data_IF_316665313397
#
_entry.id   IF_316665313397
#
_cell.length_a   1.000
_cell.length_b   1.000
_cell.length_c   1.000
_cell.angle_alpha   90.00
_cell.angle_beta   90.00
_cell.angle_gamma   90.00
#
_symmetry.space_group_name_H-M   'P 1'
#
loop_
_entity.id
_entity.type
_entity.pdbx_description
1 polymer ?
#
# COMPACT_ATOMS: atom_id res chain seq x y z
N UNK A 1 -0.58 -34.11 2.02
CA UNK A 1 -0.94 -35.27 2.16
C UNK A 1 -0.10 -36.58 2.36
N UNK A 2 -0.76 -37.15 3.35
CA UNK A 2 0.30 -38.30 3.80
C UNK A 2 0.42 -39.29 3.03
N UNK A 3 1.77 -40.37 3.33
CA UNK A 3 1.84 -41.85 3.10
C UNK A 3 2.64 -41.98 4.25
N UNK A 4 1.59 -42.43 5.35
CA UNK A 4 2.53 -43.16 6.78
C UNK A 4 2.67 -44.86 6.23
N UNK A 5 3.93 -45.64 6.09
CA UNK A 5 3.47 -46.85 5.58
C UNK A 5 3.56 -47.55 7.35
N UNK A 6 2.09 -48.50 7.30
CA UNK A 6 2.20 -49.39 8.48
C UNK A 6 2.44 -50.58 8.33
N UNK A 7 3.24 -51.36 9.08
CA UNK A 7 4.42 -52.95 9.44
C UNK A 7 3.26 -53.24 9.32
N UNK A 8 2.46 -54.33 8.47
CA UNK A 8 1.13 -55.15 8.65
C UNK A 8 1.98 -56.41 9.47
N UNK A 9 1.66 -56.32 10.97
CA UNK A 9 1.61 -57.65 11.85
C UNK A 9 0.72 -58.97 11.80
N UNK A 10 1.11 -59.28 10.93
CA UNK A 10 0.69 -61.11 10.75
C UNK A 10 0.57 -61.96 11.67
N UNK A 11 -0.60 -61.69 12.47
CA UNK A 11 -0.93 -63.17 13.86
C UNK A 11 -1.23 -64.11 13.38
N UNK A 12 -0.78 -65.28 13.67
CA UNK A 12 -0.84 -66.43 13.57
C UNK A 12 -2.04 -67.49 14.06
N UNK A 13 -3.02 -68.05 12.63
CA UNK A 13 -4.12 -68.30 12.78
C UNK A 13 -3.86 -69.62 13.97
N UNK A 14 -4.83 -70.15 14.36
CA UNK A 14 -4.94 -71.30 15.42
C UNK A 14 -6.02 -72.34 14.61
N UNK A 15 -5.10 -73.35 13.99
CA UNK A 15 -6.11 -74.58 13.29
C UNK A 15 -6.71 -75.31 14.48
N UNK A 16 -8.19 -75.34 14.21
CA UNK A 16 -8.88 -76.43 14.94
C UNK A 16 -8.56 -77.36 14.59
N UNK A 17 -7.61 -78.62 15.49
CA UNK A 17 -7.67 -80.57 14.90
C UNK A 17 -8.71 -80.47 16.04
N UNK A 18 -9.63 -81.21 15.09
CA UNK A 18 -10.74 -82.01 14.60
C UNK A 18 -10.29 -83.61 15.25
N UNK A 19 -10.42 -84.06 16.45
CA UNK A 19 -10.53 -84.94 16.91
C UNK A 19 -11.89 -85.65 17.55
N UNK A 20 -12.18 -86.29 16.68
CA UNK A 20 -13.91 -86.37 16.66
C UNK A 20 -13.69 -88.03 17.16
N UNK A 21 -13.30 -88.07 18.97
CA UNK A 21 -14.03 -89.21 19.10
C UNK A 21 -14.94 -89.74 19.72
N UNK A 22 -16.06 -90.28 19.07
CA UNK A 22 -17.58 -91.07 19.43
C UNK A 22 -17.43 -91.58 20.70
N UNK A 23 -17.60 -91.21 21.81
CA UNK A 23 -17.95 -92.08 22.71
C UNK A 23 -18.92 -91.75 23.11
N UNK A 24 -20.27 -92.79 23.14
CA UNK A 24 -21.60 -92.69 23.54
C UNK A 24 -21.85 -92.33 24.82
N UNK A 25 -22.75 -91.86 25.38
CA UNK A 25 -23.61 -92.26 26.53
C UNK A 25 -23.22 -92.63 27.99
N UNK A 26 -23.04 -91.23 28.90
CA UNK A 26 -23.57 -91.28 30.25
C UNK A 26 -22.54 -90.67 30.81
N UNK A 27 -23.48 -89.38 30.91
CA UNK A 27 -22.31 -88.27 32.19
C UNK A 27 -24.16 -87.39 32.61
N UNK A 28 -24.58 -88.21 33.43
CA UNK A 28 -24.90 -87.54 34.60
C UNK A 28 -24.47 -86.41 34.94
N UNK A 29 -25.56 -85.10 34.82
CA UNK A 29 -25.49 -83.93 35.30
C UNK A 29 -24.33 -83.80 35.99
N UNK A 30 -23.38 -83.25 34.87
CA UNK A 30 -22.18 -82.20 35.78
C UNK A 30 -22.42 -80.62 35.83
N UNK A 31 -22.59 -80.92 37.58
CA UNK A 31 -22.40 -79.50 38.13
C UNK A 31 -22.06 -78.64 37.34
N UNK A 32 -22.05 -77.08 37.14
CA UNK A 32 -21.09 -76.22 36.29
C UNK A 32 -20.24 -75.84 37.55
N UNK A 33 -18.71 -76.79 37.55
CA UNK A 33 -18.00 -76.11 38.22
C UNK A 33 -17.94 -74.15 38.56
N UNK A 34 -17.68 -73.84 39.73
CA UNK A 34 -17.93 -72.64 40.32
C UNK A 34 -16.88 -71.99 39.23
N UNK A 35 -17.19 -70.99 38.87
CA UNK A 35 -16.41 -69.73 37.65
C UNK A 35 -15.28 -69.55 38.93
N UNK A 36 -13.78 -69.09 38.58
CA UNK A 36 -13.10 -68.08 39.24
C UNK A 36 -13.24 -67.24 39.61
N UNK A 37 -13.05 -66.15 40.69
CA UNK A 37 -12.99 -65.05 40.69
C UNK A 37 -12.35 -63.80 39.65
N UNK A 38 -13.31 -63.20 39.01
CA UNK A 38 -12.34 -62.35 38.05
C UNK A 38 -12.38 -60.86 38.45
N UNK A 39 -11.25 -60.47 37.59
CA UNK A 39 -11.03 -59.24 38.32
C UNK A 39 -11.79 -57.91 38.01
N UNK A 40 -12.55 -57.95 36.83
CA UNK A 40 -13.93 -57.03 35.97
C UNK A 40 -15.28 -56.86 37.39
N UNK A 41 -15.06 -57.83 38.12
CA UNK A 41 -16.17 -58.05 39.38
C UNK A 41 -15.48 -57.13 40.22
N UNK A 42 -14.42 -56.70 40.99
CA UNK A 42 -14.02 -55.65 41.69
C UNK A 42 -13.43 -54.17 41.30
N UNK A 43 -13.70 -54.24 40.20
CA UNK A 43 -13.73 -53.00 39.72
C UNK A 43 -14.76 -51.74 39.51
N UNK A 44 -16.26 -52.50 39.68
CA UNK A 44 -17.45 -51.98 39.78
C UNK A 44 -17.21 -50.98 40.52
N UNK A 45 -18.05 -49.71 39.90
CA UNK A 45 -17.69 -48.25 40.89
C UNK A 45 -19.01 -48.22 42.16
N UNK A 46 -19.98 -49.56 41.91
CA UNK A 46 -20.92 -50.04 43.35
C UNK A 46 -20.52 -51.08 44.03
N UNK A 47 -19.50 -51.53 43.78
CA UNK A 47 -19.02 -52.59 44.02
C UNK A 47 -19.26 -52.68 46.00
N UNK A 48 -20.56 -54.01 46.60
CA UNK A 48 -20.61 -53.91 47.76
C UNK A 48 -20.16 -55.33 48.03
N UNK A 49 -19.50 -55.68 49.27
CA UNK A 49 -18.88 -56.79 49.23
C UNK A 49 -20.41 -58.21 49.53
N UNK A 50 -20.88 -57.49 50.72
CA UNK A 50 -22.76 -58.06 50.64
C UNK A 50 -23.82 -58.88 49.46
N UNK A 51 -23.42 -57.67 48.49
CA UNK A 51 -24.31 -58.23 47.67
C UNK A 51 -23.68 -59.12 46.43
N UNK A 52 -22.30 -59.34 46.26
CA UNK A 52 -21.35 -59.66 45.50
C UNK A 52 -21.12 -61.18 46.46
N UNK A 53 -21.06 -61.78 47.66
CA UNK A 53 -21.06 -62.52 47.97
C UNK A 53 -22.89 -63.05 47.86
N UNK A 54 -23.55 -62.56 48.21
CA UNK A 54 -25.01 -63.01 47.99
C UNK A 54 -25.39 -63.78 46.70
N UNK A 55 -24.87 -63.10 45.35
CA UNK A 55 -25.08 -63.21 44.54
C UNK A 55 -24.35 -64.51 43.60
N UNK A 56 -23.60 -64.82 44.53
CA UNK A 56 -22.42 -65.88 44.81
C UNK A 56 -22.73 -67.05 45.21
N UNK A 57 -23.58 -66.95 46.18
CA UNK A 57 -24.11 -67.80 47.20
C UNK A 57 -25.08 -69.01 46.05
N UNK A 58 -25.74 -68.13 45.36
CA UNK A 58 -25.89 -69.24 44.61
C UNK A 58 -25.42 -70.08 43.49
N UNK A 59 -24.34 -70.05 43.47
CA UNK A 59 -23.46 -71.02 42.71
C UNK A 59 -22.63 -72.00 44.19
N UNK A 60 -23.28 -73.21 43.84
CA UNK A 60 -22.25 -74.32 45.06
C UNK A 60 -20.88 -74.13 45.30
N UNK A 61 -20.51 -73.24 45.82
CA UNK A 61 -19.32 -73.21 46.25
C UNK A 61 -18.60 -73.36 47.72
N UNK A 62 -17.75 -74.18 48.00
CA UNK A 62 -17.81 -74.35 50.14
C UNK A 62 -17.42 -72.84 50.33
N UNK A 63 -17.74 -72.68 51.70
CA UNK A 63 -16.79 -71.43 52.21
C UNK A 63 -15.81 -71.26 52.29
N UNK A 64 -15.12 -72.61 52.44
CA UNK A 64 -13.78 -72.49 52.61
C UNK A 64 -12.73 -72.41 51.33
N UNK A 65 -13.64 -72.94 50.01
CA UNK A 65 -12.88 -72.56 49.13
C UNK A 65 -12.78 -71.47 48.44
N UNK A 66 -14.45 -70.53 48.52
CA UNK A 66 -13.67 -68.74 48.41
C UNK A 66 -13.22 -67.82 49.32
N UNK A 67 -12.86 -68.74 50.83
CA UNK A 67 -11.78 -68.27 51.51
C UNK A 67 -10.44 -68.61 51.18
N UNK A 68 -10.71 -69.45 50.71
CA UNK A 68 -8.79 -69.65 49.88
C UNK A 68 -8.72 -69.01 48.74
N UNK A 69 -9.55 -68.85 48.33
CA UNK A 69 -9.90 -68.18 46.66
C UNK A 69 -9.46 -66.51 47.24
N UNK A 70 -10.09 -66.31 47.73
CA UNK A 70 -10.06 -64.57 48.20
C UNK A 70 -8.95 -64.44 48.87
N UNK A 71 -7.87 -65.35 49.33
CA UNK A 71 -6.79 -64.96 50.27
C UNK A 71 -6.18 -65.42 49.46
N UNK A 72 -5.78 -66.22 48.16
CA UNK A 72 -4.47 -66.49 46.96
C UNK A 72 -4.44 -64.95 46.28
N UNK A 73 -6.19 -64.48 46.03
CA UNK A 73 -5.73 -63.41 44.88
C UNK A 73 -5.75 -62.58 45.93
N UNK A 74 -5.75 -62.20 46.96
CA UNK A 74 -4.99 -61.06 47.77
C UNK A 74 -3.88 -60.90 47.70
N UNK A 75 -2.96 -62.41 48.20
CA UNK A 75 -1.40 -62.48 48.05
C UNK A 75 -1.34 -61.95 46.70
N UNK A 76 -1.85 -62.51 45.29
CA UNK A 76 -1.39 -62.26 44.26
C UNK A 76 -1.43 -60.18 43.56
N UNK A 77 -2.72 -60.08 43.90
CA UNK A 77 -2.46 -58.14 44.51
C UNK A 77 -1.35 -57.61 44.85
N UNK A 78 -1.12 -58.41 46.10
CA UNK A 78 -0.02 -57.44 46.87
C UNK A 78 1.27 -57.47 46.03
N UNK A 79 1.35 -58.94 45.47
CA UNK A 79 2.49 -59.21 44.44
C UNK A 79 2.46 -58.50 43.70
N UNK A 80 1.91 -58.45 42.96
CA UNK A 80 1.18 -57.33 41.58
C UNK A 80 1.78 -55.96 41.88
N UNK A 81 1.07 -55.27 42.83
CA UNK A 81 1.44 -53.83 43.36
C UNK A 81 2.60 -53.95 43.96
N UNK A 82 3.36 -54.75 44.37
CA UNK A 82 4.92 -54.35 45.26
C UNK A 82 5.42 -54.57 43.68
N UNK A 83 5.42 -55.39 42.66
CA UNK A 83 6.17 -55.35 40.95
C UNK A 83 5.59 -54.17 40.34
N UNK A 84 4.74 -53.73 40.25
CA UNK A 84 4.51 -52.49 39.23
C UNK A 84 5.15 -51.29 39.97
N UNK A 85 5.10 -51.38 41.52
CA UNK A 85 5.54 -50.30 42.08
C UNK A 85 7.27 -50.36 42.31
N UNK A 86 7.74 -51.67 42.05
CA UNK A 86 9.26 -51.58 42.12
C UNK A 86 9.47 -51.31 40.40
N UNK A 87 8.71 -52.04 39.66
CA UNK A 87 8.83 -51.70 38.10
C UNK A 87 9.02 -50.38 37.59
N UNK A 88 8.14 -49.37 38.22
CA UNK A 88 7.70 -48.09 37.49
C UNK A 88 8.27 -47.06 38.40
N UNK A 89 9.02 -47.22 40.03
CA UNK A 89 9.61 -46.54 40.63
C UNK A 89 10.52 -45.54 40.21
N UNK A 90 11.27 -45.97 38.79
CA UNK A 90 12.59 -45.80 38.13
C UNK A 90 11.53 -44.09 37.68
N UNK A 91 10.15 -44.44 37.42
CA UNK A 91 9.67 -43.85 36.32
C UNK A 91 9.23 -42.45 37.20
N UNK A 92 8.57 -42.84 38.77
CA UNK A 92 7.71 -42.24 39.29
C UNK A 92 9.15 -40.97 40.13
N UNK A 93 10.29 -41.53 40.10
CA UNK A 93 11.27 -40.82 40.62
C UNK A 93 11.48 -39.81 39.72
N UNK A 94 11.82 -40.26 38.18
CA UNK A 94 11.61 -39.38 37.24
C UNK A 94 11.01 -37.77 36.30
N UNK A 95 9.69 -38.59 37.13
CA UNK A 95 8.48 -37.70 36.75
C UNK A 95 9.00 -36.32 38.22
N UNK A 96 9.19 -37.00 39.51
CA UNK A 96 8.88 -36.27 40.46
C UNK A 96 10.41 -35.07 39.94
N UNK A 97 11.29 -36.02 40.14
CA UNK A 97 12.84 -35.06 39.38
C UNK A 97 12.13 -34.04 38.39
N UNK A 98 11.69 -34.31 37.23
CA UNK A 98 11.07 -33.65 36.10
C UNK A 98 10.20 -32.58 36.36
N UNK A 99 9.38 -32.54 37.12
CA UNK A 99 8.44 -31.56 37.88
C UNK A 99 9.03 -30.88 38.65
N UNK A 100 10.34 -31.10 39.86
CA UNK A 100 11.32 -30.95 40.45
C UNK A 100 12.17 -29.48 39.69
N UNK A 101 12.15 -28.33 39.94
CA UNK A 101 12.64 -27.51 39.10
C UNK A 101 11.78 -27.18 37.74
N UNK A 102 11.07 -27.99 36.96
CA UNK A 102 10.02 -27.65 35.91
C UNK A 102 9.85 -25.99 36.20
N UNK A 103 8.90 -25.87 37.27
CA UNK A 103 8.22 -24.90 37.49
C UNK A 103 9.38 -23.42 37.30
N UNK A 104 10.77 -23.60 37.89
CA UNK A 104 11.48 -22.55 38.00
C UNK A 104 11.79 -22.09 36.15
N UNK A 105 11.82 -23.32 35.54
CA UNK A 105 12.20 -23.12 34.12
C UNK A 105 11.12 -22.77 33.44
N UNK A 106 9.87 -22.73 33.42
CA UNK A 106 8.74 -22.26 33.29
C UNK A 106 8.75 -20.81 33.64
N UNK A 107 8.60 -20.86 35.08
CA UNK A 107 8.93 -18.97 35.40
C UNK A 107 9.90 -18.44 34.66
N UNK A 108 11.13 -19.10 34.10
CA UNK A 108 11.96 -18.21 34.08
C UNK A 108 11.62 -17.75 31.82
N UNK A 109 11.25 -18.67 30.94
CA UNK A 109 10.65 -18.85 30.22
C UNK A 109 9.57 -17.46 30.23
N UNK A 110 8.41 -17.10 30.95
CA UNK A 110 7.24 -16.30 31.62
C UNK A 110 8.01 -14.96 31.68
N UNK A 111 8.95 -14.77 32.52
CA UNK A 111 9.83 -13.85 32.91
C UNK A 111 10.93 -12.93 31.41
N UNK A 112 11.40 -13.98 31.32
CA UNK A 112 11.94 -13.97 29.82
C UNK A 112 10.35 -13.14 28.31
N UNK A 113 9.65 -14.14 28.26
CA UNK A 113 8.31 -13.68 27.37
C UNK A 113 8.59 -12.35 27.59
N UNK A 114 8.13 -11.63 29.02
CA UNK A 114 7.80 -10.42 29.26
C UNK A 114 8.86 -9.84 29.14
N UNK A 115 9.72 -9.88 28.93
CA UNK A 115 10.81 -8.71 28.74
C UNK A 115 11.14 -8.87 27.40
N UNK A 116 10.99 -9.90 26.37
CA UNK A 116 10.93 -9.42 25.11
C UNK A 116 9.40 -8.95 24.54
N UNK A 117 7.86 -9.14 25.38
CA UNK A 117 7.04 -8.64 25.01
C UNK A 117 7.51 -6.51 25.24
N UNK A 118 8.11 -6.65 26.49
CA UNK A 118 8.12 -5.01 26.79
C UNK A 118 8.90 -4.26 25.72
N UNK A 119 10.04 -4.56 25.40
CA UNK A 119 11.23 -4.39 24.03
C UNK A 119 10.19 -4.12 23.34
N UNK A 120 9.60 -5.32 22.43
CA UNK A 120 8.60 -4.90 21.25
C UNK A 120 7.77 -4.13 21.01
N UNK A 121 7.46 -3.63 22.56
CA UNK A 121 6.22 -2.43 22.58
C UNK A 121 6.95 -1.23 22.37
N UNK A 122 8.68 -1.06 23.28
CA UNK A 122 9.35 -0.10 22.63
C UNK A 122 9.65 0.33 21.64
N UNK A 123 10.07 -0.75 20.99
CA UNK A 123 10.02 -0.76 19.31
C UNK A 123 9.24 0.16 18.72
N UNK A 124 7.91 -0.34 19.36
CA UNK A 124 6.53 0.10 18.42
C UNK A 124 6.76 1.05 18.73
N UNK A 125 6.70 1.61 19.95
CA UNK A 125 6.54 3.34 19.90
C UNK A 125 7.60 4.07 19.89
N UNK A 126 9.08 3.47 19.73
CA UNK A 126 10.28 4.18 18.89
C UNK A 126 9.78 4.32 17.21
N UNK A 127 9.12 3.07 16.44
CA UNK A 127 9.08 3.39 15.37
C UNK A 127 7.68 4.22 15.11
N UNK A 128 6.89 4.26 15.95
CA UNK A 128 5.95 5.37 16.09
C UNK A 128 6.08 6.94 15.79
N UNK A 129 7.12 7.28 16.94
CA UNK A 129 7.39 8.28 16.90
C UNK A 129 8.27 9.03 15.60
N UNK A 130 9.07 7.79 14.86
CA UNK A 130 9.77 8.29 13.75
C UNK A 130 9.05 8.64 12.68
N UNK A 131 7.83 7.52 12.39
CA UNK A 131 6.95 7.26 11.24
C UNK A 131 6.20 8.85 11.59
N UNK A 132 5.77 9.43 12.84
CA UNK A 132 5.07 10.71 13.30
C UNK A 132 6.31 11.94 12.36
N UNK A 133 7.50 11.84 12.91
CA UNK A 133 8.19 12.81 12.51
C UNK A 133 8.75 12.69 11.20
N UNK A 134 8.82 11.58 10.73
CA UNK A 134 9.04 11.96 9.24
C UNK A 134 7.57 12.25 8.26
N UNK A 135 6.66 12.15 8.83
CA UNK A 135 5.12 11.99 7.80
C UNK A 135 5.52 13.65 8.37
N UNK A 136 5.56 14.70 9.23
CA UNK A 136 5.93 15.97 9.62
C UNK A 136 6.76 16.48 8.77
N UNK A 137 8.16 15.81 8.33
CA UNK A 137 9.36 16.35 7.49
C UNK A 137 8.86 16.53 6.44
N UNK A 138 7.74 15.53 6.14
CA UNK A 138 7.47 15.21 4.36
C UNK A 138 6.08 16.19 4.34
N UNK A 139 5.62 16.05 4.85
CA UNK A 139 4.56 17.74 5.26
C UNK A 139 5.39 19.24 5.02
N UNK A 140 5.94 19.27 5.21
CA UNK A 140 7.11 20.48 5.44
C UNK A 140 7.68 20.59 3.75
N UNK A 141 8.34 19.48 3.42
CA UNK A 141 9.23 19.27 2.11
C UNK A 141 7.93 19.72 1.24
N UNK A 142 6.86 19.36 0.89
CA UNK A 142 5.87 19.33 0.02
C UNK A 142 5.65 20.71 0.11
N UNK A 143 5.29 21.41 1.20
CA UNK A 143 5.18 22.89 1.15
C UNK A 143 6.10 23.80 0.77
N UNK A 144 7.03 23.39 0.95
CA UNK A 144 8.24 24.14 0.59
C UNK A 144 8.59 23.75 -0.73
N UNK A 145 8.25 22.96 -1.36
CA UNK A 145 7.83 22.32 -2.84
C UNK A 145 7.03 22.87 -3.99
N UNK A 146 6.16 23.08 -2.80
CA UNK A 146 4.99 24.17 -3.28
C UNK A 146 5.03 25.48 -3.54
N UNK A 147 5.79 25.97 -2.45
CA UNK A 147 6.57 27.54 -2.89
C UNK A 147 7.45 27.77 -3.56
N UNK A 148 8.11 26.35 -4.26
CA UNK A 148 9.24 26.80 -4.78
C UNK A 148 8.58 27.10 -6.34
N UNK A 149 7.88 25.85 -6.03
CA UNK A 149 6.70 25.77 -7.90
C UNK A 149 6.18 27.26 -8.04
N UNK A 150 5.53 27.90 -6.94
CA UNK A 150 4.56 28.97 -7.13
C UNK A 150 6.03 30.30 -7.62
N UNK A 151 7.04 30.02 -6.58
CA UNK A 151 8.12 31.05 -6.90
C UNK A 151 8.95 31.08 -8.36
N UNK A 152 9.43 29.86 -8.80
CA UNK A 152 9.72 29.18 -10.36
C UNK A 152 8.83 30.35 -11.16
N UNK A 153 7.63 29.90 -11.14
CA UNK A 153 6.51 30.61 -12.37
C UNK A 153 6.49 31.91 -12.16
N UNK A 154 6.62 32.64 -10.79
CA UNK A 154 6.32 34.10 -10.52
C UNK A 154 7.95 34.57 -11.02
N UNK A 155 9.31 34.30 -11.38
CA UNK A 155 10.21 34.60 -12.02
C UNK A 155 9.92 34.22 -12.98
N UNK A 156 9.43 33.25 -13.51
CA UNK A 156 9.52 32.86 -14.98
C UNK A 156 8.13 34.38 -15.59
N UNK A 157 7.28 34.30 -14.82
CA UNK A 157 6.57 35.16 -15.51
C UNK A 157 7.19 36.55 -15.40
N UNK A 158 7.67 36.90 -14.73
CA UNK A 158 8.32 38.04 -14.56
C UNK A 158 9.60 38.59 -15.51
N UNK A 159 10.32 37.14 -15.75
CA UNK A 159 11.26 37.72 -17.30
C UNK A 159 10.96 37.50 -18.37
N UNK A 160 10.25 36.94 -19.09
CA UNK A 160 9.07 37.00 -19.89
C UNK A 160 8.38 38.70 -19.86
N UNK A 161 7.92 39.15 -19.46
CA UNK A 161 7.35 40.43 -19.13
C UNK A 161 8.62 41.20 -19.31
N UNK A 162 9.57 41.08 -18.95
CA UNK A 162 10.79 42.09 -19.06
C UNK A 162 11.29 41.69 -20.30
N UNK A 163 11.41 40.61 -20.67
CA UNK A 163 11.78 40.23 -22.18
C UNK A 163 11.09 40.91 -23.27
N UNK A 164 9.82 40.33 -22.80
CA UNK A 164 8.78 41.34 -24.06
C UNK A 164 8.56 43.26 -23.63
N UNK A 165 9.16 43.48 -22.59
CA UNK A 165 9.30 44.88 -22.43
C UNK A 165 10.34 45.40 -23.33
N UNK A 166 11.52 44.70 -22.97
CA UNK A 166 12.97 45.14 -24.15
C UNK A 166 12.40 45.13 -25.30
N UNK A 167 11.90 43.92 -26.00
CA UNK A 167 11.45 43.98 -27.34
C UNK A 167 10.85 45.03 -28.14
N UNK A 168 9.51 45.34 -27.06
CA UNK A 168 8.63 46.23 -27.50
C UNK A 168 9.44 47.91 -27.72
N UNK A 169 10.64 47.89 -26.17
CA UNK A 169 10.81 49.05 -26.10
C UNK A 169 12.36 49.37 -27.47
N UNK A 170 12.70 47.99 -27.63
CA UNK A 170 13.80 47.91 -29.43
C UNK A 170 12.58 48.85 -30.23
N UNK A 171 11.46 48.23 -30.17
CA UNK A 171 10.84 48.52 -31.56
C UNK A 171 10.08 49.88 -31.21
N UNK A 172 10.03 50.29 -30.39
CA UNK A 172 9.08 51.90 -30.02
C UNK A 172 9.99 53.41 -29.63
N UNK A 173 11.90 52.95 -29.90
CA UNK A 173 12.50 53.88 -30.01
C UNK A 173 13.52 53.66 -31.53
N UNK A 174 13.36 52.90 -32.21
CA UNK A 174 14.39 52.11 -33.50
C UNK A 174 13.63 53.38 -34.82
N UNK A 175 13.81 54.41 -34.63
CA UNK A 175 13.49 55.39 -36.16
C UNK A 175 14.16 56.58 -35.58
N UNK A 176 15.39 56.92 -34.89
CA UNK A 176 16.88 57.71 -35.80
C UNK A 176 17.88 57.02 -35.52
N UNK A 177 18.53 57.24 -36.74
CA UNK A 177 20.57 57.07 -36.48
C UNK A 177 20.96 55.85 -36.14
N UNK A 178 21.38 55.22 -37.22
CA UNK A 178 23.08 54.98 -37.25
C UNK A 178 23.29 53.73 -36.31
N UNK A 179 23.99 52.48 -37.07
CA UNK A 179 25.10 51.88 -36.74
C UNK A 179 25.26 50.27 -36.03
N UNK A 180 24.70 49.49 -36.63
CA UNK A 180 25.51 48.14 -36.81
C UNK A 180 25.02 47.40 -35.56
N UNK A 181 24.59 46.33 -35.90
CA UNK A 181 25.03 44.77 -35.26
C UNK A 181 23.99 43.69 -36.24
N UNK A 182 24.83 43.27 -37.08
CA UNK A 182 24.76 42.14 -37.47
C UNK A 182 23.83 40.60 -36.86
N UNK A 183 22.98 40.34 -36.48
CA UNK A 183 22.70 38.97 -36.16
C UNK A 183 21.76 38.57 -37.33
N UNK A 184 23.01 37.42 -37.66
CA UNK A 184 22.26 36.49 -38.61
C UNK A 184 22.06 35.39 -37.88
N UNK A 185 20.76 35.06 -37.86
CA UNK A 185 19.89 33.74 -37.38
C UNK A 185 19.24 33.13 -38.80
N UNK A 186 20.03 31.78 -38.91
CA UNK A 186 19.35 31.02 -40.33
C UNK A 186 18.49 29.95 -40.31
N UNK A 187 17.42 30.08 -41.09
CA UNK A 187 16.57 29.15 -41.70
C UNK A 187 15.11 29.32 -41.04
N UNK A 188 13.91 29.87 -42.01
CA UNK A 188 13.24 28.87 -42.29
C UNK A 188 12.20 29.28 -43.31
N UNK A 189 11.85 28.68 -44.67
CA UNK A 189 11.90 29.56 -46.13
C UNK A 189 10.48 29.46 -46.03
N UNK A 190 10.43 30.05 -47.66
CA UNK A 190 8.75 30.78 -48.21
C UNK A 190 8.21 31.92 -48.18
N UNK A 191 8.54 32.58 -48.95
CA UNK A 191 8.11 33.61 -50.07
C UNK A 191 7.33 34.91 -49.21
N UNK A 192 7.44 36.09 -48.78
CA UNK A 192 7.02 37.49 -48.96
C UNK A 192 8.04 38.88 -49.50
N UNK A 193 8.82 38.81 -50.86
CA UNK A 193 9.00 39.51 -50.99
C UNK A 193 8.75 41.48 -51.40
N UNK A 194 8.05 41.69 -50.07
CA UNK A 194 8.25 43.25 -50.13
C UNK A 194 8.24 43.45 -48.83
N UNK A 195 8.28 42.77 -47.96
CA UNK A 195 8.90 43.26 -46.22
C UNK A 195 9.74 44.09 -46.10
N UNK A 196 10.61 44.25 -47.28
CA UNK A 196 11.82 45.18 -46.87
C UNK A 196 11.73 46.97 -46.41
N UNK A 197 10.56 47.54 -46.46
CA UNK A 197 10.70 48.92 -46.17
C UNK A 197 9.70 49.26 -45.68
N UNK A 198 8.68 48.32 -44.49
CA UNK A 198 7.81 48.93 -43.34
C UNK A 198 8.37 48.46 -42.23
N UNK A 199 7.90 49.70 -41.31
CA UNK A 199 8.31 50.16 -40.31
C UNK A 199 7.87 49.26 -38.90
N UNK A 200 7.49 47.98 -39.09
CA UNK A 200 7.31 46.72 -38.34
C UNK A 200 7.18 45.37 -39.19
N UNK A 201 7.73 44.92 -39.00
CA UNK A 201 7.05 43.63 -40.15
C UNK A 201 6.13 42.88 -38.96
N UNK A 202 5.20 42.16 -40.25
CA UNK A 202 3.79 41.63 -40.00
C UNK A 202 4.24 40.23 -38.81
N UNK A 203 5.46 39.52 -39.14
CA UNK A 203 6.14 38.20 -38.40
C UNK A 203 6.19 38.86 -37.37
N UNK A 204 7.13 39.62 -36.78
CA UNK A 204 7.58 40.38 -35.66
C UNK A 204 6.37 40.46 -34.48
N UNK A 205 5.40 41.12 -35.29
CA UNK A 205 3.61 41.50 -34.42
C UNK A 205 3.69 40.18 -33.61
N UNK A 206 3.14 39.15 -34.78
CA UNK A 206 2.45 37.86 -34.45
C UNK A 206 3.13 37.35 -33.43
N UNK A 207 4.15 37.40 -33.51
CA UNK A 207 5.32 36.63 -32.59
C UNK A 207 5.31 37.26 -30.77
N UNK A 208 5.35 39.10 -31.14
CA UNK A 208 5.11 39.50 -29.57
C UNK A 208 3.60 39.38 -29.18
N UNK A 209 2.70 39.34 -29.64
CA UNK A 209 1.27 39.28 -29.34
C UNK A 209 1.28 37.57 -28.85
N UNK A 210 2.09 36.73 -29.90
CA UNK A 210 1.83 35.16 -29.11
C UNK A 210 2.67 34.83 -27.84
N UNK A 211 3.69 35.96 -27.15
CA UNK A 211 4.57 35.80 -26.07
C UNK A 211 3.41 36.61 -25.11
N UNK A 212 2.77 37.63 -25.59
CA UNK A 212 2.16 37.85 -24.82
C UNK A 212 0.67 37.51 -24.26
N UNK A 213 0.40 36.39 -24.91
CA UNK A 213 -0.74 35.43 -24.92
C UNK A 213 -0.57 34.46 -23.27
N UNK A 214 1.29 33.60 -23.73
CA UNK A 214 1.53 32.85 -22.80
C UNK A 214 1.63 33.91 -21.44
N UNK A 215 2.42 34.72 -21.47
CA UNK A 215 2.39 35.12 -20.27
C UNK A 215 1.21 35.38 -19.68
N UNK A 216 -0.28 35.75 -19.88
CA UNK A 216 -2.00 36.25 -19.80
C UNK A 216 -1.85 34.24 -19.30
N UNK A 217 -1.52 33.57 -20.03
CA UNK A 217 -1.95 32.20 -19.72
C UNK A 217 -1.09 31.31 -18.13
N UNK A 218 -0.22 32.37 -17.90
CA UNK A 218 0.71 31.74 -17.32
C UNK A 218 0.39 32.81 -16.11
N UNK A 219 -0.33 33.74 -16.02
CA UNK A 219 -1.30 34.50 -15.22
C UNK A 219 -2.34 33.84 -14.29
N UNK A 220 -2.50 32.87 -15.72
CA UNK A 220 -3.90 32.34 -14.93
C UNK A 220 -4.08 31.05 -14.49
N UNK A 221 -2.54 30.84 -14.52
CA UNK A 221 -1.98 29.37 -13.43
C UNK A 221 -1.62 29.93 -12.27
N UNK A 222 -1.59 30.99 -11.90
CA UNK A 222 -0.95 31.61 -10.72
C UNK A 222 -2.24 32.61 -10.05
N UNK A 223 -3.43 32.94 -9.85
CA UNK A 223 -3.78 33.90 -9.75
C UNK A 223 -4.39 33.75 -8.52
N UNK A 224 -4.35 35.33 -8.03
CA UNK A 224 -4.45 35.90 -6.84
C UNK A 224 -3.04 36.19 -5.96
N UNK A 225 -2.40 36.28 -6.40
CA UNK A 225 -0.97 36.88 -5.71
C UNK A 225 -0.75 37.68 -5.78
N UNK A 226 -0.02 38.88 -4.73
CA UNK A 226 -0.11 40.26 -4.71
C UNK A 226 1.16 40.58 -5.35
N UNK A 227 1.81 39.68 -6.20
CA UNK A 227 3.25 40.07 -6.95
C UNK A 227 2.60 40.50 -8.33
N UNK A 228 1.38 39.74 -8.74
CA UNK A 228 0.70 39.81 -9.94
C UNK A 228 -0.18 41.30 -9.96
N UNK A 229 -0.38 41.03 -9.39
CA UNK A 229 -1.87 42.42 -9.13
C UNK A 229 -0.79 43.94 -8.49
N UNK A 230 0.45 44.11 -8.26
CA UNK A 230 1.45 45.27 -8.38
C UNK A 230 1.83 45.31 -9.41
N UNK A 231 1.60 44.25 -10.44
CA UNK A 231 2.52 44.21 -11.66
C UNK A 231 1.64 44.68 -12.91
N UNK A 232 0.10 44.59 -12.57
CA UNK A 232 -1.24 44.58 -13.20
C UNK A 232 -0.43 46.14 -14.47
N UNK A 233 0.07 47.26 -13.81
CA UNK A 233 0.77 48.28 -14.61
C UNK A 233 1.51 47.89 -15.46
N UNK A 234 2.30 47.15 -15.36
CA UNK A 234 3.13 46.91 -16.24
C UNK A 234 2.80 46.06 -17.53
N UNK A 235 1.90 45.04 -17.33
CA UNK A 235 1.18 44.48 -18.17
C UNK A 235 0.37 45.69 -18.74
N UNK A 236 -0.70 46.70 -18.41
CA UNK A 236 -1.34 47.45 -19.41
C UNK A 236 -0.61 48.56 -19.93
N UNK A 237 0.88 48.74 -19.73
CA UNK A 237 1.92 49.20 -20.20
C UNK A 237 2.22 48.79 -21.74
N UNK A 238 2.77 47.01 -21.46
CA UNK A 238 2.65 46.11 -22.73
C UNK A 238 1.50 46.00 -24.07
N UNK A 239 0.27 45.99 -23.34
CA UNK A 239 -0.86 46.01 -24.00
C UNK A 239 -1.00 47.51 -24.86
N UNK A 240 -0.47 48.62 -24.37
CA UNK A 240 -1.28 49.84 -24.67
C UNK A 240 0.14 50.05 -25.95
N UNK A 241 0.85 49.58 -25.88
CA UNK A 241 2.22 49.78 -26.80
C UNK A 241 1.94 48.64 -27.76
N UNK A 242 1.48 47.34 -27.69
CA UNK A 242 1.47 46.68 -29.09
C UNK A 242 0.16 46.63 -29.67
N UNK A 243 -0.80 47.31 -29.11
CA UNK A 243 -2.18 48.34 -29.81
C UNK A 243 -1.66 49.42 -30.76
N UNK A 244 -0.34 49.97 -30.02
CA UNK A 244 -0.35 51.40 -30.97
C UNK A 244 0.88 50.88 -32.01
N UNK A 245 1.37 49.96 -32.08
CA UNK A 245 2.23 48.94 -32.84
C UNK A 245 1.56 48.46 -33.92
N UNK A 246 0.34 47.71 -33.50
CA UNK A 246 -0.97 47.19 -34.21
C UNK A 246 -1.21 48.23 -35.26
N UNK A 247 -1.52 49.14 -34.72
CA UNK A 247 -2.22 50.40 -34.72
C UNK A 247 -1.43 51.18 -36.64
N UNK A 248 -0.27 51.20 -36.01
CA UNK A 248 1.01 51.64 -36.86
C UNK A 248 0.84 50.40 -37.99
N UNK A 249 0.97 49.57 -37.94
CA UNK A 249 0.89 48.55 -38.94
C UNK A 249 -0.25 48.36 -39.89
N UNK A 250 -1.34 48.39 -38.93
CA UNK A 250 -2.27 48.36 -40.00
C UNK A 250 -2.43 49.93 -40.71
N UNK A 251 -1.91 51.29 -40.04
CA UNK A 251 -2.12 52.66 -41.03
C UNK A 251 -1.29 51.92 -42.29
N UNK A 252 -0.05 51.95 -41.94
CA UNK A 252 1.09 51.63 -42.96
C UNK A 252 0.60 50.49 -44.23
N UNK A 253 -0.46 49.57 -43.67
CA UNK A 253 -1.08 48.73 -44.96
C UNK A 253 -2.13 49.33 -45.68
N UNK A 254 -2.97 50.30 -45.03
CA UNK A 254 -3.49 50.81 -45.70
C UNK A 254 -2.72 51.86 -46.48
N UNK A 255 -1.83 52.43 -46.43
CA UNK A 255 -1.33 53.47 -47.20
C UNK A 255 -0.37 52.83 -48.63
N UNK A 256 -0.85 51.36 -48.31
CA UNK A 256 -0.22 50.72 -49.83
C UNK A 256 -1.27 50.22 -50.09
N UNK A 257 -2.29 50.55 -50.34
CA UNK A 257 -3.56 49.98 -51.08
C UNK A 257 -3.70 48.98 -51.47
N UNK A 258 -4.30 48.57 -52.51
CA UNK A 258 -4.86 47.10 -53.24
C UNK A 258 -3.36 46.44 -52.94
N UNK A 259 -2.56 46.34 -52.88
CA UNK A 259 -1.25 45.77 -52.50
C UNK A 259 -1.43 45.60 -51.02
N UNK A 260 -1.29 46.35 -50.40
CA UNK A 260 -1.66 46.06 -48.59
C UNK A 260 -3.12 45.18 -47.93
N UNK A 261 -3.45 44.78 -48.68
CA UNK A 261 -4.89 44.07 -48.75
C UNK A 261 -4.58 42.77 -47.76
N UNK A 262 -3.24 42.06 -48.19
CA UNK A 262 -3.21 41.07 -47.77
C UNK A 262 -2.41 40.88 -46.45
N UNK A 263 -1.59 42.14 -45.66
CA UNK A 263 -1.12 42.71 -44.56
C UNK A 263 -2.14 43.05 -43.76
N UNK A 264 -3.21 44.00 -44.12
CA UNK A 264 -4.85 44.27 -43.86
C UNK A 264 -5.04 42.87 -42.73
N UNK A 265 -5.24 41.62 -43.76
CA UNK A 265 -5.76 40.60 -43.12
C UNK A 265 -4.85 39.91 -42.00
N UNK A 266 -3.92 39.83 -42.22
CA UNK A 266 -2.77 39.45 -41.59
C UNK A 266 -2.89 40.23 -39.73
N UNK A 267 -2.78 41.54 -40.32
CA UNK A 267 -2.95 42.07 -39.04
C UNK A 267 -4.40 42.04 -38.02
N UNK A 268 -4.82 42.08 -38.64
CA UNK A 268 -6.23 41.86 -38.60
C UNK A 268 -6.30 40.24 -37.73
N UNK A 269 -5.70 39.68 -38.30
CA UNK A 269 -5.68 37.52 -37.84
C UNK A 269 -5.09 38.08 -36.13
N UNK A 270 -3.69 39.10 -36.26
CA UNK A 270 -2.98 38.96 -34.96
C UNK A 270 -3.90 39.93 -33.95
N UNK A 271 -5.07 40.64 -34.23
CA UNK A 271 -5.92 41.50 -33.39
C UNK A 271 -6.86 40.73 -32.49
N UNK A 272 -7.74 39.88 -33.42
CA UNK A 272 -8.39 38.97 -33.00
C UNK A 272 -7.77 38.05 -32.03
N UNK A 273 -6.35 37.08 -32.50
CA UNK A 273 -6.09 36.44 -31.71
C UNK A 273 -5.55 37.35 -30.24
N UNK A 274 -5.31 38.65 -30.05
CA UNK A 274 -5.21 39.65 -29.19
C UNK A 274 -7.01 39.57 -28.17
N UNK A 275 -8.06 39.31 -28.46
CA UNK A 275 -8.76 39.59 -27.87
C UNK A 275 -9.68 41.02 -28.39
N UNK A 276 -8.57 41.70 -29.66
CA UNK A 276 -9.14 43.10 -29.08
C UNK A 276 -9.37 43.46 -30.44
N UNK A 277 -10.11 42.44 -31.19
CA UNK A 277 -10.89 42.96 -32.49
C UNK A 277 -11.89 44.03 -32.90
N UNK A 278 -12.21 44.78 -31.34
CA UNK A 278 -13.21 45.88 -31.24
C UNK A 278 -12.01 47.15 -31.60
N UNK A 279 -11.36 47.04 -30.96
CA UNK A 279 -10.13 48.07 -31.52
C UNK A 279 -9.77 48.37 -32.81
N UNK A 280 -9.35 47.14 -33.47
CA UNK A 280 -8.74 47.26 -34.88
C UNK A 280 -9.97 47.89 -35.87
N UNK A 281 -11.31 47.37 -35.36
CA UNK A 281 -12.80 47.49 -36.24
C UNK A 281 -12.45 49.61 -36.41
N UNK A 282 -12.10 50.22 -34.83
CA UNK A 282 -11.97 51.19 -34.45
C UNK A 282 -11.19 52.22 -35.21
N UNK A 283 -9.58 51.43 -35.31
CA UNK A 283 -8.87 52.23 -35.77
C UNK A 283 -9.01 52.08 -37.69
N UNK A 284 -9.33 51.09 -37.88
CA UNK A 284 -10.04 50.63 -39.50
C UNK A 284 -11.27 52.04 -39.93
N UNK A 285 -12.11 52.75 -38.84
CA UNK A 285 -13.28 53.09 -39.23
C UNK A 285 -12.68 54.43 -39.19
N UNK A 286 -12.09 54.83 -38.14
CA UNK A 286 -10.96 56.52 -38.41
C UNK A 286 -10.05 56.46 -39.15
N UNK A 287 -9.41 55.62 -39.67
CA UNK A 287 -8.55 55.69 -41.06
C UNK A 287 -9.67 55.61 -42.10
N UNK A 288 -10.96 55.49 -42.19
CA UNK A 288 -11.88 55.50 -43.38
C UNK A 288 -12.47 56.84 -43.60
N UNK A 289 -12.40 57.46 -42.25
CA UNK A 289 -13.39 58.82 -42.22
C UNK A 289 -12.18 60.09 -42.83
N UNK A 290 -10.65 59.91 -42.56
CA UNK A 290 -9.80 61.15 -42.98
C UNK A 290 -9.36 60.61 -45.20
N UNK A 291 -9.70 60.21 -45.67
CA UNK A 291 -10.21 59.87 -47.30
C UNK A 291 -11.24 60.27 -47.51
#
# INVERSE_FOLDING_TARGET
MSKFYLPSSRSPSPTPSSTSTTSSTTSSLALPYPLPLQRADFLAPNFTPATYLSSRRSQHQTLEDLRAELRSRSQLLSKELLDLVNGNYQDFLNLGNSLHGGEERVEGVRVGLLGFRKEVHGLREGVGRREEEVAGLLGERRGVRRGIEIGRRLVEWDARVGELETELRVDGRGREGDGDEEVEDSDEEEDDEEEGAYGVSVAKLARTVAQYRLIQELEKGVQGHPFIAAQTHRMLMVRSTLLLDLSAALGQAKKAGTAGSGRIMKVMKIYADMDESAEAVKVLRSLKTTT
#
